data_IF_655330435864
#
_entry.id   IF_655330435864
#
_cell.length_a   1.000
_cell.length_b   1.000
_cell.length_c   1.000
_cell.angle_alpha   90.00
_cell.angle_beta   90.00
_cell.angle_gamma   90.00
#
_symmetry.space_group_name_H-M   'P 1'
#
loop_
_entity.id
_entity.type
_entity.pdbx_description
1 polymer ?
#
# COMPACT_ATOMS: atom_id res chain seq x y z
N UNK A 1 -8.87 47.03 41.91
CA UNK A 1 -7.73 46.50 41.46
C UNK A 1 -8.83 45.10 40.23
N UNK A 2 -8.86 45.21 39.58
CA UNK A 2 -9.18 43.58 38.13
C UNK A 2 -8.52 42.49 38.51
N UNK A 3 -9.20 41.55 38.53
CA UNK A 3 -8.09 40.35 38.61
C UNK A 3 -7.78 39.95 37.61
N UNK A 4 -6.57 39.83 37.39
CA UNK A 4 -5.63 39.80 35.79
C UNK A 4 -5.45 37.89 35.83
N UNK A 5 -6.28 37.35 36.12
CA UNK A 5 -6.27 36.01 36.26
C UNK A 5 -7.15 34.93 35.24
N UNK A 6 -8.26 36.15 35.18
CA UNK A 6 -9.41 35.53 33.94
C UNK A 6 -9.26 35.40 32.70
N UNK A 7 -8.24 36.22 31.94
CA UNK A 7 -8.47 36.85 30.69
C UNK A 7 -7.49 35.81 29.62
N UNK A 8 -6.77 34.67 30.33
CA UNK A 8 -6.00 33.61 29.46
C UNK A 8 -6.25 32.71 28.64
N UNK A 9 -7.63 32.07 29.11
CA UNK A 9 -8.46 31.01 28.43
C UNK A 9 -9.34 31.02 27.20
N UNK A 10 -9.24 32.32 26.08
CA UNK A 10 -10.62 32.57 25.26
C UNK A 10 -10.01 32.55 23.78
N UNK A 11 -8.29 32.91 23.75
CA UNK A 11 -8.13 32.98 22.21
C UNK A 11 -7.53 31.52 21.58
N UNK A 12 -7.89 30.64 22.35
CA UNK A 12 -7.29 29.00 21.37
C UNK A 12 -8.79 29.06 20.63
N UNK A 13 -8.09 28.46 19.04
CA UNK A 13 -9.48 28.73 18.07
C UNK A 13 -9.80 27.44 18.63
N UNK A 14 -11.38 27.78 18.46
CA UNK A 14 -12.53 27.45 19.13
C UNK A 14 -12.81 26.47 17.66
N UNK A 15 -12.20 25.10 17.67
CA UNK A 15 -12.60 23.92 16.83
C UNK A 15 -14.08 24.06 16.87
N UNK A 16 -15.07 24.80 15.17
CA UNK A 16 -16.30 24.67 14.91
C UNK A 16 -16.37 23.17 14.66
N UNK A 17 -17.07 22.33 15.11
CA UNK A 17 -17.42 21.17 14.67
C UNK A 17 -17.80 21.32 13.24
N UNK A 18 -17.66 20.41 12.06
CA UNK A 18 -18.20 20.19 10.86
C UNK A 18 -19.28 19.98 10.74
N UNK A 19 -20.04 21.27 10.27
CA UNK A 19 -21.63 20.61 9.63
C UNK A 19 -21.92 19.33 8.72
N UNK A 20 -22.82 19.01 8.68
CA UNK A 20 -23.71 17.63 7.83
C UNK A 20 -23.11 18.15 6.27
N UNK A 21 -23.10 18.77 6.34
CA UNK A 21 -23.35 19.52 4.55
C UNK A 21 -21.51 19.23 4.14
N UNK A 22 -20.74 19.75 5.17
CA UNK A 22 -19.35 19.88 4.87
C UNK A 22 -18.91 18.14 5.37
N UNK A 23 -19.50 17.38 5.83
CA UNK A 23 -18.72 16.07 6.12
C UNK A 23 -19.26 15.18 4.97
N UNK A 24 -20.60 15.58 4.33
CA UNK A 24 -21.06 14.68 3.56
C UNK A 24 -19.98 15.31 2.17
N UNK A 25 -19.67 16.56 1.79
CA UNK A 25 -18.98 17.21 0.62
C UNK A 25 -17.84 16.54 0.71
N UNK A 26 -16.92 16.23 2.20
CA UNK A 26 -15.77 15.85 2.25
C UNK A 26 -15.47 14.28 1.87
N UNK A 27 -16.77 13.58 2.05
CA UNK A 27 -16.95 11.93 2.19
C UNK A 27 -16.77 12.40 0.45
N UNK A 28 -17.47 12.75 -0.21
CA UNK A 28 -17.56 13.10 -1.63
C UNK A 28 -16.59 13.61 -2.95
N UNK A 29 -15.75 14.32 -1.78
CA UNK A 29 -14.05 14.57 -2.73
C UNK A 29 -13.34 13.01 -2.39
N UNK A 30 -13.36 13.06 -0.86
CA UNK A 30 -12.19 12.02 -0.89
C UNK A 30 -12.72 10.08 -1.32
N UNK A 31 -13.72 10.27 -1.51
CA UNK A 31 -13.73 9.31 -2.41
C UNK A 31 -13.43 8.04 -3.19
N UNK A 32 -12.45 8.74 -4.00
CA UNK A 32 -11.31 8.01 -4.84
C UNK A 32 -10.52 7.54 -3.50
N UNK A 33 -10.01 7.75 -2.92
CA UNK A 33 -8.88 7.61 -1.86
C UNK A 33 -9.48 6.56 -0.66
N UNK A 34 -11.08 6.69 -0.46
CA UNK A 34 -11.67 5.77 0.13
C UNK A 34 -11.63 4.30 -0.43
N UNK A 35 -11.93 4.50 -1.99
CA UNK A 35 -12.03 3.46 -2.48
C UNK A 35 -10.47 2.65 -2.66
N UNK A 36 -9.74 3.43 -2.88
CA UNK A 36 -8.26 2.68 -2.91
C UNK A 36 -8.26 2.18 -1.67
N UNK A 37 -8.39 2.83 -0.64
CA UNK A 37 -8.15 1.61 0.58
C UNK A 37 -8.73 0.78 0.61
N UNK A 38 -10.06 0.82 0.40
CA UNK A 38 -11.17 -0.31 0.71
C UNK A 38 -10.31 -1.53 -0.37
N UNK A 39 -9.67 -1.77 -1.76
CA UNK A 39 -9.74 -2.67 -2.67
C UNK A 39 -8.08 -3.09 -1.80
N UNK A 40 -7.25 -1.97 -1.84
CA UNK A 40 -6.27 -2.24 -0.93
C UNK A 40 -5.97 -3.23 0.50
N UNK A 41 -7.26 -2.93 0.97
CA UNK A 41 -7.41 -4.10 2.75
C UNK A 41 -7.74 -4.89 1.64
N UNK A 42 -9.02 -5.05 0.85
CA UNK A 42 -9.29 -6.02 1.20
C UNK A 42 -8.67 -7.70 0.38
N UNK A 43 -7.18 -7.66 0.22
CA UNK A 43 -6.11 -8.04 0.24
C UNK A 43 -4.91 -8.34 1.21
N UNK A 44 -5.21 -7.23 2.08
CA UNK A 44 -3.94 -6.98 3.14
C UNK A 44 -3.95 -7.98 4.26
N UNK A 45 -3.25 -9.46 3.80
CA UNK A 45 -2.64 -10.60 5.29
C UNK A 45 -1.35 -9.85 5.39
N UNK A 46 -1.14 -10.29 6.51
CA UNK A 46 0.02 -10.10 7.46
C UNK A 46 1.41 -10.16 6.55
N UNK A 47 1.69 -10.66 5.70
CA UNK A 47 2.43 -10.72 4.46
C UNK A 47 2.57 -9.25 3.65
N UNK A 48 1.62 -8.95 3.13
CA UNK A 48 1.38 -8.00 2.26
C UNK A 48 1.26 -6.70 3.14
N UNK A 49 1.08 -6.61 3.79
CA UNK A 49 1.14 -5.88 5.05
C UNK A 49 2.59 -5.51 5.06
N UNK A 50 3.45 -6.45 5.70
CA UNK A 50 4.77 -6.19 5.84
C UNK A 50 5.43 -5.36 4.50
N UNK A 51 4.98 -6.59 3.77
CA UNK A 51 5.48 -5.49 2.02
C UNK A 51 5.59 -4.34 1.88
N UNK A 52 3.99 -4.17 2.70
CA UNK A 52 3.82 -2.69 1.73
C UNK A 52 3.82 -1.83 2.77
N UNK A 53 4.75 -2.08 3.67
CA UNK A 53 5.32 -1.12 5.27
C UNK A 53 6.65 -0.76 4.79
N UNK A 54 7.29 -1.91 4.02
CA UNK A 54 8.61 -2.04 3.72
C UNK A 54 8.67 -0.99 2.60
N UNK A 55 8.43 -1.01 1.80
CA UNK A 55 8.05 0.15 0.07
C UNK A 55 7.96 1.38 0.56
N UNK A 56 6.73 1.31 1.37
CA UNK A 56 6.17 2.39 1.79
C UNK A 56 7.04 3.75 2.61
N UNK A 57 7.60 2.89 3.43
CA UNK A 57 8.74 3.29 4.20
C UNK A 57 10.03 4.24 3.70
N UNK A 58 10.32 3.11 2.55
CA UNK A 58 11.65 3.53 1.70
C UNK A 58 11.45 4.92 1.07
N UNK A 59 9.73 4.93 0.22
CA UNK A 59 9.91 6.20 -0.16
C UNK A 59 9.05 6.63 0.40
N UNK A 60 9.27 7.00 1.52
CA UNK A 60 8.45 8.03 2.50
C UNK A 60 7.12 8.10 2.49
N UNK A 61 6.23 7.37 1.76
CA UNK A 61 4.85 7.67 1.33
C UNK A 61 3.88 7.93 2.13
N UNK A 62 3.61 9.10 1.69
CA UNK A 62 2.10 9.48 1.89
C UNK A 62 1.09 9.86 1.06
N UNK A 63 -0.16 9.11 1.67
CA UNK A 63 -0.97 8.97 0.80
C UNK A 63 -1.70 10.45 0.57
N UNK A 64 -1.82 11.11 1.57
CA UNK A 64 -2.00 12.77 1.57
C UNK A 64 -1.34 13.66 1.14
N UNK A 65 -0.46 13.32 1.05
CA UNK A 65 0.66 14.10 -0.20
C UNK A 65 0.59 13.86 -1.56
N UNK A 66 0.05 12.27 -1.94
CA UNK A 66 0.01 11.66 -3.07
C UNK A 66 -1.93 12.66 -3.66
N UNK A 67 -2.26 12.40 -2.81
CA UNK A 67 -3.96 12.32 -3.29
C UNK A 67 -4.32 13.91 -3.37
N UNK A 68 -4.83 14.30 -3.95
CA UNK A 68 -5.15 15.56 -4.76
C UNK A 68 -6.78 15.66 -5.08
N UNK A 69 -7.85 16.23 -3.83
CA UNK A 69 -9.14 15.99 -3.96
C UNK A 69 -9.34 17.16 -4.97
N UNK A 70 -10.29 16.60 -6.54
CA UNK A 70 -10.02 17.59 -7.47
C UNK A 70 -11.68 17.16 -7.21
N UNK A 71 -12.36 18.20 -7.37
CA UNK A 71 -13.84 18.98 -8.48
C UNK A 71 -14.01 19.44 -9.50
N UNK A 72 -12.41 19.57 -10.61
CA UNK A 72 -12.65 20.22 -11.42
C UNK A 72 -12.38 19.45 -12.86
N UNK A 73 -11.73 18.08 -12.47
CA UNK A 73 -11.32 17.26 -13.80
C UNK A 73 -9.86 17.25 -13.59
N UNK A 74 -9.01 17.89 -12.94
CA UNK A 74 -7.29 17.22 -13.04
C UNK A 74 -7.48 15.68 -11.92
N UNK A 75 -6.57 15.23 -12.33
CA UNK A 75 -6.40 14.06 -11.95
C UNK A 75 -6.30 13.80 -10.11
N UNK A 76 -7.07 12.82 -9.55
CA UNK A 76 -6.95 12.49 -7.89
C UNK A 76 -5.52 12.43 -7.59
N UNK A 77 -4.79 12.02 -8.40
CA UNK A 77 -3.19 11.17 -7.98
C UNK A 77 -1.88 11.96 -8.49
N UNK A 78 -1.32 12.32 -7.66
CA UNK A 78 0.00 12.93 -7.77
C UNK A 78 1.21 12.35 -8.34
N UNK A 79 0.96 11.59 -9.26
CA UNK A 79 2.03 9.98 -10.01
C UNK A 79 3.46 10.80 -9.26
N UNK A 80 4.24 11.32 -9.57
CA UNK A 80 5.56 12.10 -8.89
C UNK A 80 5.08 11.60 -7.22
N UNK A 81 4.61 11.78 -6.31
CA UNK A 81 4.23 11.80 -5.52
C UNK A 81 3.66 9.85 -5.06
N UNK A 82 3.54 9.48 -5.67
CA UNK A 82 2.65 8.13 -5.45
C UNK A 82 4.02 7.13 -6.50
N UNK A 83 4.60 6.32 -5.54
CA UNK A 83 5.69 5.34 -6.05
C UNK A 83 4.77 4.18 -6.73
N UNK A 84 3.35 3.98 -6.22
CA UNK A 84 2.78 2.48 -6.02
C UNK A 84 2.26 2.90 -8.16
N UNK A 85 1.99 4.04 -8.57
CA UNK A 85 1.72 4.42 -9.74
C UNK A 85 2.81 4.61 -10.50
N UNK A 86 4.16 4.40 -10.17
CA UNK A 86 5.20 4.21 -11.00
C UNK A 86 6.07 3.49 -10.83
N UNK A 87 5.11 2.14 -10.12
CA UNK A 87 6.02 0.43 -9.85
C UNK A 87 6.78 0.16 -10.73
N UNK A 88 6.59 0.65 -11.99
CA UNK A 88 7.47 0.42 -13.37
C UNK A 88 8.71 0.80 -12.96
N UNK A 89 9.06 1.73 -12.37
CA UNK A 89 10.41 2.52 -12.55
C UNK A 89 10.85 2.27 -11.33
N UNK A 90 9.69 1.94 -9.89
CA UNK A 90 10.30 2.57 -8.68
C UNK A 90 10.50 1.21 -7.44
N UNK A 91 10.01 -0.02 -8.54
CA UNK A 91 10.16 -1.55 -7.64
C UNK A 91 11.56 -1.89 -7.99
N UNK A 92 11.98 -1.76 -9.55
CA UNK A 92 13.79 -2.19 -9.60
C UNK A 92 14.34 -1.46 -8.40
N UNK A 93 13.98 -0.26 -8.52
CA UNK A 93 15.10 0.48 -7.54
C UNK A 93 14.88 0.15 -6.76
N UNK A 94 13.89 0.21 -5.59
CA UNK A 94 13.67 -0.14 -4.56
C UNK A 94 14.47 -1.90 -4.12
N UNK A 95 13.98 -2.59 -5.06
CA UNK A 95 14.59 -3.90 -5.26
C UNK A 95 15.90 -4.29 -4.87
N UNK A 96 17.17 -3.24 -5.64
CA UNK A 96 18.38 -3.01 -5.61
C UNK A 96 18.73 -2.81 -4.44
N UNK A 97 18.15 -1.21 -4.10
CA UNK A 97 18.94 -0.59 -3.04
C UNK A 97 18.23 -1.52 -1.31
N UNK A 98 17.50 -1.92 -1.51
CA UNK A 98 17.32 -2.56 -0.51
C UNK A 98 18.31 -3.91 -0.15
N UNK A 99 18.09 -4.52 -0.83
CA UNK A 99 19.34 -5.94 -1.27
C UNK A 99 21.15 -4.75 -0.68
N UNK A 100 20.76 -4.28 -0.80
CA UNK A 100 22.29 -3.41 -1.51
C UNK A 100 22.55 -3.00 0.24
N UNK A 101 21.53 -2.17 0.60
CA UNK A 101 21.52 -2.00 2.34
C UNK A 101 21.37 -2.94 3.15
N UNK A 102 20.53 -4.25 2.79
CA UNK A 102 20.47 -5.39 4.00
C UNK A 102 21.90 -5.91 4.15
N UNK A 103 22.69 -6.40 3.10
CA UNK A 103 24.19 -6.42 2.68
C UNK A 103 25.20 -5.81 3.48
N UNK A 104 25.23 -4.83 3.19
CA UNK A 104 25.82 -3.52 4.04
C UNK A 104 25.73 -3.57 5.21
N UNK A 105 24.42 -3.71 5.75
CA UNK A 105 24.24 -3.39 7.25
C UNK A 105 24.21 -4.81 7.98
N UNK A 106 24.86 -5.72 7.86
CA UNK A 106 25.06 -7.28 7.96
C UNK A 106 23.47 -7.90 8.15
N UNK A 107 22.51 -7.50 7.84
CA UNK A 107 21.24 -7.94 7.89
C UNK A 107 21.14 -9.10 7.11
N UNK A 108 20.28 -10.19 7.14
CA UNK A 108 19.96 -11.67 6.60
C UNK A 108 18.62 -11.35 5.94
N UNK A 109 19.12 -11.79 4.27
CA UNK A 109 18.08 -11.88 3.73
C UNK A 109 18.30 -13.21 2.37
N UNK A 110 17.06 -14.03 2.22
CA UNK A 110 17.66 -14.93 1.78
C UNK A 110 17.45 -14.39 0.43
N UNK A 111 17.37 -15.50 -0.88
CA UNK A 111 16.61 -15.28 -1.90
C UNK A 111 15.57 -15.77 -2.32
N UNK A 112 15.09 -16.67 -1.34
CA UNK A 112 13.71 -16.89 -1.44
C UNK A 112 12.49 -15.87 -0.37
N UNK A 113 13.31 -14.72 0.27
CA UNK A 113 12.98 -14.00 0.70
C UNK A 113 12.70 -12.88 -0.01
N UNK A 114 13.79 -12.40 -0.72
CA UNK A 114 13.81 -11.43 -1.61
C UNK A 114 12.65 -11.61 -2.86
N UNK A 115 12.66 -12.81 -3.43
CA UNK A 115 11.63 -13.49 -4.19
C UNK A 115 10.59 -13.26 -3.83
N UNK A 116 10.20 -13.25 -2.33
CA UNK A 116 8.84 -13.27 -1.79
C UNK A 116 8.26 -12.09 -1.89
N UNK A 117 9.45 -10.84 -1.43
CA UNK A 117 9.31 -10.11 -1.73
C UNK A 117 8.71 -9.15 -2.47
N UNK A 118 9.29 -9.40 -3.44
CA UNK A 118 9.33 -8.79 -5.19
C UNK A 118 7.73 -9.36 -5.53
N UNK A 119 7.49 -10.36 -5.24
CA UNK A 119 5.74 -10.90 -5.26
C UNK A 119 4.49 -10.58 -4.60
N UNK A 120 5.02 -10.18 -3.44
CA UNK A 120 3.83 -9.44 -2.75
C UNK A 120 3.56 -8.28 -3.21
N UNK A 121 4.67 -7.26 -3.37
CA UNK A 121 4.97 -5.87 -4.14
C UNK A 121 4.29 -5.74 -4.74
N UNK A 122 4.64 -6.83 -6.17
CA UNK A 122 3.45 -6.90 -7.10
C UNK A 122 2.23 -6.90 -7.21
N UNK A 123 1.81 -7.93 -6.24
CA UNK A 123 0.15 -8.11 -6.17
C UNK A 123 -0.33 -6.68 -4.95
N UNK A 124 0.49 -5.92 -4.34
CA UNK A 124 0.11 -4.67 -3.74
C UNK A 124 -0.09 -3.61 -4.47
N UNK A 125 0.67 -3.34 -5.69
CA UNK A 125 0.69 -2.88 -6.64
C UNK A 125 -0.21 -2.96 -7.69
N UNK A 126 -0.73 -4.34 -7.94
CA UNK A 126 -1.82 -4.39 -8.48
C UNK A 126 -3.03 -4.16 -7.63
N UNK A 127 -3.52 -4.41 -6.50
CA UNK A 127 -4.59 -3.14 -5.88
C UNK A 127 -4.23 -2.16 -5.80
N UNK A 128 -3.54 -1.29 -5.77
CA UNK A 128 -3.11 0.45 -5.75
C UNK A 128 -3.73 0.72 -6.92
N UNK A 129 -3.40 0.26 -7.95
CA UNK A 129 -3.68 0.81 -9.47
C UNK A 129 -4.99 0.40 -9.88
N UNK A 130 -5.63 -0.67 -9.46
CA UNK A 130 -7.21 -0.98 -9.49
C UNK A 130 -8.15 -0.23 -8.65
N UNK A 131 -6.86 0.05 -6.83
CA UNK A 131 -7.71 0.79 -6.27
C UNK A 131 -7.62 2.48 -6.64
N UNK A 132 -7.06 2.99 -7.30
CA UNK A 132 -6.35 4.09 -8.24
C UNK A 132 -7.67 4.41 -9.40
N UNK A 133 -8.22 3.63 -9.72
CA UNK A 133 -8.62 3.43 -11.39
C UNK A 133 -8.22 3.09 -12.40
N UNK A 134 -6.67 2.95 -12.51
CA UNK A 134 -6.03 2.00 -13.56
C UNK A 134 -6.35 0.51 -13.83
N UNK A 135 -6.10 0.53 -15.17
CA UNK A 135 -6.10 -0.85 -15.37
C UNK A 135 -4.57 -1.51 -14.44
N UNK A 136 -5.00 -2.49 -13.93
CA UNK A 136 -4.09 -3.48 -13.52
C UNK A 136 -3.72 -4.45 -14.00
N UNK A 137 -3.82 -4.44 -15.56
CA UNK A 137 -3.47 -5.29 -16.66
C UNK A 137 -1.73 -4.77 -17.38
N UNK A 138 -2.10 -3.68 -16.82
CA UNK A 138 -0.54 -3.21 -17.16
C UNK A 138 0.78 -3.42 -15.94
N UNK A 139 -0.04 -4.45 -15.35
CA UNK A 139 1.32 -5.40 -14.19
C UNK A 139 1.11 -6.65 -14.67
N UNK A 140 1.05 -6.89 -16.10
CA UNK A 140 0.97 -8.01 -16.44
C UNK A 140 2.09 -8.87 -15.84
N UNK A 141 1.52 -10.37 -16.84
CA UNK A 141 2.86 -11.02 -16.70
C UNK A 141 4.61 -10.67 -17.16
N UNK A 142 4.70 -9.87 -17.79
CA UNK A 142 5.35 -9.61 -18.32
C UNK A 142 6.31 -8.47 -17.58
N UNK A 143 5.53 -7.33 -17.35
CA UNK A 143 6.30 -6.85 -15.50
C UNK A 143 6.87 -7.65 -14.61
N UNK A 144 5.76 -8.66 -14.31
CA UNK A 144 6.32 -9.81 -13.34
C UNK A 144 7.58 -10.83 -13.58
N UNK A 145 7.64 -11.45 -14.75
CA UNK A 145 9.31 -11.92 -15.34
C UNK A 145 10.30 -10.84 -15.25
N UNK A 146 10.18 -9.53 -15.52
CA UNK A 146 11.18 -8.60 -15.82
C UNK A 146 11.63 -8.66 -13.97
N UNK A 147 10.86 -7.93 -13.24
CA UNK A 147 11.02 -8.36 -11.65
C UNK A 147 11.80 -9.58 -11.17
N UNK A 148 10.72 -10.94 -12.14
CA UNK A 148 11.96 -11.74 -11.08
C UNK A 148 12.93 -12.10 -11.97
N UNK A 149 13.08 -11.58 -12.90
CA UNK A 149 14.96 -11.61 -13.54
C UNK A 149 15.79 -10.88 -12.96
N UNK A 150 15.23 -9.37 -12.36
CA UNK A 150 16.02 -8.60 -11.94
C UNK A 150 16.44 -9.46 -10.12
N UNK A 151 15.35 -10.08 -9.51
CA UNK A 151 15.81 -10.77 -8.38
C UNK A 151 16.87 -11.78 -8.72
N UNK A 152 16.66 -12.73 -9.84
CA UNK A 152 18.03 -13.62 -9.85
C UNK A 152 18.59 -12.91 -10.40
N UNK A 153 19.04 -11.68 -10.63
CA UNK A 153 20.66 -11.39 -10.98
C UNK A 153 21.11 -10.33 -9.69
N UNK A 154 20.32 -9.69 -8.25
CA UNK A 154 20.55 -9.73 -7.19
C UNK A 154 20.82 -10.90 -6.54
N UNK A 155 20.05 -12.38 -6.83
CA UNK A 155 20.41 -13.17 -5.80
C UNK A 155 21.98 -13.26 -6.49
N UNK A 156 22.56 -13.23 -7.43
CA UNK A 156 23.87 -13.55 -7.81
C UNK A 156 24.90 -12.66 -7.51
N UNK A 157 24.79 -11.46 -7.56
CA UNK A 157 25.32 -10.91 -7.37
C UNK A 157 25.93 -10.72 -6.26
N UNK A 158 24.75 -10.38 -5.00
CA UNK A 158 25.00 -10.40 -3.83
C UNK A 158 25.28 -12.12 -2.63
N UNK A 159 25.66 -13.03 -3.85
CA UNK A 159 25.71 -14.21 -3.26
C UNK A 159 24.74 -14.79 -2.32
N UNK A 160 23.37 -14.47 -2.44
CA UNK A 160 22.51 -14.45 -1.30
C UNK A 160 21.89 -16.19 -1.02
N UNK A 161 22.09 -16.10 0.24
CA UNK A 161 21.95 -18.24 0.82
C UNK A 161 20.43 -18.57 0.36
N UNK A 162 20.50 -19.34 -0.12
CA UNK A 162 19.52 -20.40 -0.05
C UNK A 162 18.51 -20.38 0.65
N UNK A 163 17.37 -20.25 1.31
CA UNK A 163 16.30 -20.55 2.55
C UNK A 163 16.59 -22.18 2.82
N UNK A 164 17.25 -22.43 4.31
CA UNK A 164 17.10 -23.44 4.85
C UNK A 164 15.60 -23.68 4.82
N UNK A 165 15.05 -24.97 4.41
CA UNK A 165 14.11 -25.38 4.81
C UNK A 165 13.63 -26.14 6.38
N UNK A 166 13.69 -24.52 7.24
CA UNK A 166 12.85 -24.15 8.54
C UNK A 166 11.59 -24.81 8.23
N UNK A 167 11.02 -25.88 8.67
CA UNK A 167 9.23 -26.21 8.40
C UNK A 167 9.01 -25.38 9.35
N UNK A 168 7.87 -24.19 8.73
CA UNK A 168 7.71 -23.45 9.13
C UNK A 168 6.25 -23.69 9.49
N UNK A 169 5.92 -24.51 10.50
CA UNK A 169 4.43 -24.67 11.03
C UNK A 169 3.20 -23.95 9.92
N UNK A 170 2.58 -24.43 9.04
CA UNK A 170 1.61 -24.08 8.15
C UNK A 170 0.57 -24.03 9.28
N UNK A 171 0.08 -23.26 10.00
CA UNK A 171 -1.54 -22.54 10.75
C UNK A 171 -2.06 -22.80 9.55
N UNK A 172 -3.31 -24.21 9.81
CA UNK A 172 -4.03 -24.34 8.81
C UNK A 172 -5.34 -23.45 8.97
N UNK A 173 -5.70 -22.15 8.52
CA UNK A 173 -7.12 -21.23 8.80
C UNK A 173 -8.23 -22.09 8.01
N UNK A 174 -9.06 -23.21 8.75
CA UNK A 174 -9.66 -23.37 7.78
C UNK A 174 -10.54 -22.48 7.38
N UNK A 175 -11.36 -22.61 6.01
CA UNK A 175 -11.97 -21.71 5.22
C UNK A 175 -13.31 -22.73 5.44
N UNK A 176 -14.09 -22.39 6.12
CA UNK A 176 -15.38 -22.77 6.01
C UNK A 176 -16.17 -21.43 5.89
N UNK A 177 -16.86 -21.26 4.69
CA UNK A 177 -18.39 -20.72 4.71
C UNK A 177 -18.84 -21.16 3.03
N UNK A 178 -19.65 -22.50 3.09
CA UNK A 178 -20.98 -23.14 1.76
C UNK A 178 -21.56 -21.65 1.42
N UNK A 179 -21.75 -21.70 0.19
CA UNK A 179 -23.06 -21.42 -0.40
C UNK A 179 -24.27 -21.31 0.55
N UNK A 180 -25.32 -20.19 0.50
CA UNK A 180 -26.64 -20.39 0.68
C UNK A 180 -27.21 -19.64 -0.69
N UNK A 181 -27.42 -20.16 -1.71
CA UNK A 181 -28.49 -19.46 -2.94
C UNK A 181 -29.84 -19.63 -2.32
N UNK A 182 -30.37 -18.53 -1.96
CA UNK A 182 -31.99 -18.03 -1.97
C UNK A 182 -32.29 -17.45 -3.35
N UNK A 183 -33.18 -18.23 -4.10
CA UNK A 183 -34.00 -18.30 -5.48
C UNK A 183 -35.33 -17.49 -4.22
N UNK A 184 -35.91 -16.76 -5.11
CA UNK A 184 -37.20 -15.95 -4.66
C UNK A 184 -37.58 -15.91 -5.72
N UNK A 185 -38.27 -16.55 -6.20
CA UNK A 185 -39.97 -16.25 -6.89
C UNK A 185 -40.99 -16.57 -6.47
N UNK A 186 -41.75 -15.39 -6.22
CA UNK A 186 -43.15 -15.58 -6.46
C UNK A 186 -43.92 -14.02 -5.85
N UNK A 187 -44.57 -13.23 -6.25
CA UNK A 187 -45.02 -11.93 -6.13
C UNK A 187 -45.86 -11.36 -7.03
#
# INVERSE_FOLDING_TARGET
MADTRLRSASNAPKYTPRTLEQREFDAKINEPKYQRARVVNSILTAKYLKAKSIFDNYHDYNVDAAFVPTISGEPCWRETADPWLRIGETLPEFLEDYVRILVESGGEITGEGLQNLAVALIRVARAEWEGAGRDKKALDKVFEGQVLELVERLKKEFNLPEAQDEEDEVEEEEVEEEEEEVVNATG
#
